data_IF_733226892833
#
_entry.id   IF_733226892833
#
_cell.length_a   1.000
_cell.length_b   1.000
_cell.length_c   1.000
_cell.angle_alpha   90.00
_cell.angle_beta   90.00
_cell.angle_gamma   90.00
#
_symmetry.space_group_name_H-M   'P 1'
#
loop_
_entity.id
_entity.type
_entity.pdbx_description
1 polymer ?
#
# COMPACT_ATOMS: atom_id res chain seq x y z
N UNK A 1 46.33 20.60 -5.11
CA UNK A 1 45.72 21.13 -4.33
C UNK A 1 44.37 21.07 -4.64
N UNK A 2 43.71 19.80 -4.11
CA UNK A 2 42.09 19.84 -4.59
C UNK A 2 40.67 20.90 -3.77
N UNK A 3 40.06 21.38 -4.89
CA UNK A 3 39.29 21.85 -4.55
C UNK A 3 37.72 21.31 -4.23
N UNK A 4 37.41 20.66 -2.79
CA UNK A 4 36.67 20.46 -2.36
C UNK A 4 35.05 21.29 -2.57
N UNK A 5 34.37 21.11 -3.63
CA UNK A 5 33.09 22.06 -4.06
C UNK A 5 32.07 21.04 -2.08
N UNK A 6 31.80 22.01 -1.86
CA UNK A 6 30.74 21.43 -1.03
C UNK A 6 29.64 21.24 -1.45
N UNK A 7 29.21 20.10 -0.80
CA UNK A 7 27.59 18.82 -1.01
C UNK A 7 26.44 19.93 -0.14
N UNK A 8 27.09 21.19 0.21
CA UNK A 8 25.75 21.95 0.98
C UNK A 8 24.84 22.34 0.01
N UNK A 9 24.81 22.91 -0.85
CA UNK A 9 24.02 23.49 -1.85
C UNK A 9 23.19 22.60 -2.43
N UNK A 10 22.97 21.59 -2.85
CA UNK A 10 22.00 20.37 -3.40
C UNK A 10 21.08 20.24 -1.85
N UNK A 11 21.14 19.99 -0.67
CA UNK A 11 20.05 20.32 0.03
C UNK A 11 18.77 21.39 0.06
N UNK A 12 19.71 22.05 -0.04
CA UNK A 12 18.48 23.84 -0.27
C UNK A 12 17.87 24.02 -1.33
N UNK A 13 18.83 23.52 -2.60
CA UNK A 13 18.30 23.33 -3.71
C UNK A 13 17.09 22.49 -4.27
N UNK A 14 17.41 20.96 -3.33
CA UNK A 14 16.36 20.04 -3.44
C UNK A 14 15.15 20.00 -2.87
N UNK A 15 15.19 21.00 -1.22
CA UNK A 15 14.39 21.83 -0.61
C UNK A 15 13.32 22.77 -1.44
N UNK A 16 13.85 23.12 -1.96
CA UNK A 16 13.10 24.47 -2.86
C UNK A 16 12.59 23.64 -4.29
N UNK A 17 12.79 22.55 -4.87
CA UNK A 17 12.12 21.60 -5.63
C UNK A 17 11.08 20.92 -5.19
N UNK A 18 11.18 20.25 -4.07
CA UNK A 18 10.11 20.09 -3.68
C UNK A 18 9.17 20.84 -3.67
N UNK A 19 9.18 22.06 -2.83
CA UNK A 19 8.41 22.82 -2.44
C UNK A 19 7.61 23.79 -3.74
N UNK A 20 8.21 24.01 -4.54
CA UNK A 20 7.85 24.05 -5.87
C UNK A 20 6.77 22.92 -6.80
N UNK A 21 7.32 21.82 -5.83
CA UNK A 21 6.37 20.62 -6.71
C UNK A 21 5.33 20.62 -5.54
N UNK A 22 5.37 20.84 -4.09
CA UNK A 22 4.39 21.00 -3.55
C UNK A 22 3.26 22.06 -3.73
N UNK A 23 3.63 23.14 -3.93
CA UNK A 23 2.95 24.06 -4.41
C UNK A 23 2.23 24.37 -5.85
N UNK A 24 2.87 23.34 -6.24
CA UNK A 24 2.29 23.63 -8.36
C UNK A 24 0.90 22.38 -7.86
N UNK A 25 1.43 21.37 -7.08
CA UNK A 25 0.33 20.55 -6.85
C UNK A 25 -1.10 21.22 -5.91
N UNK A 26 -1.03 21.57 -4.85
CA UNK A 26 -1.85 22.43 -4.11
C UNK A 26 -2.34 23.10 -5.13
N UNK A 27 -1.59 24.43 -6.30
CA UNK A 27 -2.27 25.11 -6.79
C UNK A 27 -3.30 23.90 -8.01
N UNK A 28 -2.56 23.17 -8.49
CA UNK A 28 -3.40 22.31 -9.73
C UNK A 28 -5.08 21.96 -8.66
N UNK A 29 -4.96 21.26 -6.77
CA UNK A 29 -5.73 20.60 -6.23
C UNK A 29 -6.74 21.88 -6.25
N UNK A 30 -6.31 23.16 -5.62
CA UNK A 30 -7.22 24.35 -5.54
C UNK A 30 -7.78 24.80 -7.11
N UNK A 31 -7.49 24.32 -8.07
CA UNK A 31 -8.22 24.47 -9.12
C UNK A 31 -9.32 23.57 -9.87
N UNK A 32 -8.68 22.39 -9.33
CA UNK A 32 -9.45 21.18 -9.44
C UNK A 32 -10.96 21.34 -8.20
N UNK A 33 -10.88 21.87 -7.16
CA UNK A 33 -11.58 22.00 -6.08
C UNK A 33 -12.63 23.52 -6.92
N UNK A 34 -12.17 24.05 -7.18
CA UNK A 34 -12.68 25.77 -7.81
C UNK A 34 -13.86 24.99 -9.05
N UNK A 35 -13.33 24.83 -10.09
CA UNK A 35 -13.89 23.75 -11.00
C UNK A 35 -14.94 23.20 -10.23
N UNK A 36 -14.73 22.08 -9.82
CA UNK A 36 -15.21 21.13 -9.17
C UNK A 36 -17.14 22.05 -8.37
N UNK A 37 -16.71 23.60 -7.47
CA UNK A 37 -17.49 24.05 -6.92
C UNK A 37 -18.22 25.12 -7.99
N UNK A 38 -17.74 25.22 -9.42
CA UNK A 38 -18.29 26.03 -10.08
C UNK A 38 -19.50 25.28 -10.59
N UNK A 39 -19.20 23.52 -11.22
CA UNK A 39 -20.22 22.81 -11.41
C UNK A 39 -21.39 22.66 -10.75
N UNK A 40 -21.34 22.32 -9.05
CA UNK A 40 -21.85 22.53 -8.36
C UNK A 40 -23.13 23.53 -7.87
N UNK A 41 -22.59 24.91 -8.06
CA UNK A 41 -23.29 25.89 -8.33
C UNK A 41 -24.08 26.23 -9.26
N UNK A 42 -23.48 25.66 -10.55
CA UNK A 42 -24.15 26.20 -11.56
C UNK A 42 -25.57 24.67 -11.70
N UNK A 43 -25.32 23.49 -11.25
CA UNK A 43 -26.35 22.42 -11.25
C UNK A 43 -27.25 23.11 -9.83
N UNK A 44 -27.02 23.84 -9.00
CA UNK A 44 -28.30 24.36 -8.23
C UNK A 44 -28.95 25.17 -8.85
N UNK A 45 -27.96 26.15 -9.56
CA UNK A 45 -28.67 27.50 -10.51
C UNK A 45 -29.55 26.86 -11.86
N UNK A 46 -29.05 25.38 -12.06
CA UNK A 46 -30.23 25.14 -13.35
C UNK A 46 -31.21 24.50 -12.65
N UNK A 47 -30.97 23.53 -11.34
CA UNK A 47 -32.03 23.38 -10.74
C UNK A 47 -33.51 24.40 -10.12
N UNK A 48 -32.47 25.45 -9.55
CA UNK A 48 -33.61 26.41 -9.51
C UNK A 48 -34.38 26.66 -10.91
N UNK A 49 -33.79 26.71 -12.06
CA UNK A 49 -34.61 27.48 -12.54
C UNK A 49 -35.69 26.53 -13.47
N UNK A 50 -35.68 25.23 -13.08
CA UNK A 50 -36.07 24.45 -13.61
C UNK A 50 -37.46 24.35 -12.46
N UNK A 51 -37.13 24.21 -11.44
CA UNK A 51 -38.30 24.42 -10.47
C UNK A 51 -39.21 25.47 -10.27
N UNK A 52 -38.31 26.62 -10.61
CA UNK A 52 -38.88 27.98 -10.80
C UNK A 52 -40.15 28.23 -12.36
N UNK A 53 -39.95 27.48 -13.10
CA UNK A 53 -40.31 26.96 -14.50
C UNK A 53 -41.30 26.44 -14.27
N UNK A 54 -41.57 24.98 -13.72
CA UNK A 54 -42.36 24.17 -13.22
C UNK A 54 -43.37 25.00 -12.11
N UNK A 55 -43.35 25.88 -11.24
CA UNK A 55 -43.93 26.62 -10.37
C UNK A 55 -44.85 27.70 -11.17
N UNK A 56 -44.02 27.66 -12.22
CA UNK A 56 -44.90 29.38 -13.31
C UNK A 56 -45.68 28.40 -14.13
N UNK A 57 -45.21 27.36 -14.74
CA UNK A 57 -45.98 26.31 -15.46
C UNK A 57 -48.01 26.40 -14.38
N UNK A 58 -47.09 25.98 -13.42
CA UNK A 58 -48.35 25.34 -12.59
C UNK A 58 -49.52 26.69 -12.19
N UNK A 59 -48.58 27.97 -12.24
CA UNK A 59 -49.24 29.33 -11.71
C UNK A 59 -49.81 29.29 -13.15
N UNK A 60 -49.86 29.66 -14.25
CA UNK A 60 -50.42 29.21 -15.30
C UNK A 60 -51.48 28.58 -15.81
N UNK A 61 -51.16 27.11 -15.22
CA UNK A 61 -52.45 26.25 -15.48
C UNK A 61 -53.25 27.03 -14.30
N UNK A 62 -53.16 27.02 -13.54
CA UNK A 62 -54.49 27.39 -12.42
C UNK A 62 -54.85 28.54 -12.75
N UNK A 63 -54.23 29.50 -13.05
CA UNK A 63 -54.67 31.22 -13.82
C UNK A 63 -55.85 30.79 -14.95
N UNK A 64 -55.39 29.93 -15.95
CA UNK A 64 -56.33 29.03 -17.16
C UNK A 64 -57.59 28.30 -16.62
N UNK A 65 -57.55 27.51 -15.53
CA UNK A 65 -58.38 26.70 -14.61
C UNK A 65 -59.63 27.42 -14.17
N UNK A 66 -59.05 28.62 -13.18
CA UNK A 66 -59.96 29.32 -12.64
C UNK A 66 -60.89 30.68 -13.72
N UNK A 67 -60.26 31.07 -14.59
CA UNK A 67 -61.19 31.35 -15.89
C UNK A 67 -62.09 30.25 -16.32
N UNK A 68 -61.94 29.28 -16.16
CA UNK A 68 -63.04 28.04 -16.83
C UNK A 68 -64.11 27.85 -15.70
N UNK A 69 -63.82 28.06 -14.43
CA UNK A 69 -64.62 27.62 -13.51
C UNK A 69 -65.59 29.34 -13.23
N UNK A 70 -65.15 30.17 -13.29
CA UNK A 70 -65.76 31.15 -13.31
C UNK A 70 -66.79 32.09 -14.16
N UNK A 71 -66.79 31.21 -15.30
CA UNK A 71 -67.59 31.10 -16.34
C UNK A 71 -69.03 30.14 -15.79
N UNK A 72 -69.04 29.19 -15.13
CA UNK A 72 -70.07 28.41 -14.74
C UNK A 72 -70.64 29.01 -13.59
N UNK A 73 -70.28 29.77 -12.67
CA UNK A 73 -71.13 30.34 -11.62
C UNK A 73 -72.15 31.34 -11.55
N UNK A 74 -71.83 31.60 -12.74
CA UNK A 74 -72.62 33.12 -12.80
C UNK A 74 -73.94 33.10 -13.72
N UNK A 75 -74.50 31.82 -13.21
CA UNK A 75 -76.37 31.45 -13.90
C UNK A 75 -76.63 31.16 -13.24
N UNK A 76 -77.00 31.27 -11.92
CA UNK A 76 -78.48 31.56 -10.69
C UNK A 76 -78.06 33.21 -9.75
N UNK A 77 -78.93 34.03 -10.79
CA UNK A 77 -79.76 35.00 -9.53
C UNK A 77 -80.53 35.64 -10.16
N UNK A 78 -81.76 35.95 -10.92
CA UNK A 78 -82.76 36.55 -11.41
C UNK A 78 -83.31 37.08 -10.32
N UNK A 79 -82.41 38.81 -10.62
CA UNK A 79 -83.34 40.08 -10.24
C UNK A 79 -83.50 41.40 -10.58
N UNK A 80 -84.35 41.51 -11.47
CA UNK A 80 -85.09 42.69 -11.64
C UNK A 80 -83.91 44.26 -11.99
N UNK A 81 -84.06 44.42 -12.99
CA UNK A 81 -84.36 46.40 -13.27
C UNK A 81 -84.05 46.47 -14.30
N UNK A 82 -85.82 46.93 -15.05
CA UNK A 82 -85.37 48.32 -16.17
C UNK A 82 -85.21 48.23 -17.55
N UNK A 83 -86.23 47.84 -18.36
CA UNK A 83 -86.43 48.57 -19.69
C UNK A 83 -86.03 49.21 -20.78
N UNK A 84 -85.76 48.99 -21.28
CA UNK A 84 -85.84 50.43 -22.52
C UNK A 84 -86.01 49.95 -23.99
N UNK A 85 -87.59 49.84 -24.64
CA UNK A 85 -87.82 49.65 -26.02
C UNK A 85 -86.90 50.54 -27.13
N UNK A 86 -86.53 49.85 -28.04
CA UNK A 86 -86.54 50.50 -29.43
C UNK A 86 -87.03 49.41 -30.05
N UNK A 87 -88.91 49.59 -30.64
CA UNK A 87 -89.27 48.98 -31.90
C UNK A 87 -88.92 49.93 -33.12
N UNK A 88 -87.77 49.74 -34.29
CA UNK A 88 -87.93 50.13 -35.34
C UNK A 88 -88.04 48.81 -36.60
N UNK A 89 -89.55 48.43 -36.69
CA UNK A 89 -90.04 47.45 -38.07
C UNK A 89 -88.92 47.89 -38.92
N UNK A 90 -88.64 47.12 -39.94
CA UNK A 90 -88.66 47.13 -41.26
C UNK A 90 -88.15 45.69 -42.11
N UNK A 91 -89.53 45.07 -42.18
CA UNK A 91 -89.54 43.93 -42.90
C UNK A 91 -89.22 44.48 -44.82
N UNK A 92 -87.58 43.98 -44.52
CA UNK A 92 -87.63 43.21 -46.66
C UNK A 92 -86.28 42.48 -46.39
N UNK A 93 -86.31 41.09 -46.78
CA UNK A 93 -85.65 40.42 -47.51
C UNK A 93 -84.38 40.58 -48.06
N UNK A 94 -83.83 39.05 -47.31
CA UNK A 94 -83.08 38.08 -48.00
C UNK A 94 -82.25 37.32 -46.70
N UNK A 95 -82.29 35.88 -46.86
CA UNK A 95 -81.71 34.87 -46.22
C UNK A 95 -80.28 34.99 -45.74
N UNK A 96 -79.61 35.95 -45.46
CA UNK A 96 -78.31 36.13 -46.02
C UNK A 96 -77.42 36.37 -44.09
N UNK A 97 -78.38 36.58 -43.11
CA UNK A 97 -77.94 36.76 -42.05
C UNK A 97 -77.25 35.28 -41.19
N UNK A 98 -77.80 34.26 -41.63
CA UNK A 98 -77.12 33.27 -40.94
C UNK A 98 -75.46 32.69 -41.33
N UNK A 99 -75.48 33.18 -43.05
CA UNK A 99 -74.00 32.38 -43.67
C UNK A 99 -72.78 33.58 -42.86
N UNK A 100 -73.32 34.58 -42.59
CA UNK A 100 -72.45 35.73 -41.67
C UNK A 100 -72.23 35.48 -40.68
N UNK A 101 -73.25 35.54 -39.47
CA UNK A 101 -72.89 34.41 -38.31
C UNK A 101 -72.04 33.48 -38.09
N UNK A 102 -72.61 31.86 -39.08
CA UNK A 102 -71.50 30.75 -39.33
C UNK A 102 -70.30 31.03 -39.54
N UNK A 103 -69.98 32.35 -40.73
CA UNK A 103 -68.19 32.75 -41.20
C UNK A 103 -68.34 33.35 -39.91
N UNK A 104 -68.61 34.16 -39.30
CA UNK A 104 -67.80 34.47 -38.37
C UNK A 104 -67.48 33.50 -36.72
N UNK A 105 -68.23 32.53 -36.77
CA UNK A 105 -68.11 31.32 -35.65
C UNK A 105 -67.07 30.47 -36.17
N UNK A 106 -66.64 30.22 -37.66
CA UNK A 106 -65.86 29.47 -38.04
C UNK A 106 -64.08 30.58 -37.88
N UNK A 107 -64.13 31.25 -38.10
CA UNK A 107 -63.47 32.82 -38.45
C UNK A 107 -63.08 32.61 -37.08
N UNK A 108 -63.98 32.47 -36.02
CA UNK A 108 -63.41 32.32 -33.79
C UNK A 108 -62.65 31.00 -34.42
N UNK A 109 -63.55 29.85 -34.35
CA UNK A 109 -62.94 28.78 -34.70
C UNK A 109 -61.46 28.62 -34.76
N UNK A 110 -61.12 29.13 -36.05
CA UNK A 110 -59.82 29.37 -36.70
C UNK A 110 -58.79 30.12 -36.15
N UNK A 111 -59.27 31.23 -35.73
CA UNK A 111 -58.34 31.82 -34.83
C UNK A 111 -58.17 31.15 -33.28
N UNK A 112 -59.16 30.33 -32.83
CA UNK A 112 -58.86 29.66 -31.50
C UNK A 112 -57.98 28.33 -31.86
N UNK A 113 -57.96 28.19 -32.79
CA UNK A 113 -56.98 26.81 -33.66
C UNK A 113 -55.22 27.41 -33.75
N UNK A 114 -55.64 28.89 -34.29
CA UNK A 114 -54.42 29.21 -34.55
C UNK A 114 -53.34 29.57 -33.33
N UNK A 115 -54.34 30.61 -32.50
CA UNK A 115 -54.17 30.41 -30.98
C UNK A 115 -53.30 29.21 -29.79
N UNK A 116 -53.84 27.95 -30.23
CA UNK A 116 -54.00 26.77 -29.59
C UNK A 116 -52.97 25.99 -30.24
N UNK A 117 -52.57 26.58 -31.44
CA UNK A 117 -50.90 26.00 -32.68
C UNK A 117 -50.14 26.88 -31.73
N UNK A 118 -49.87 28.30 -31.56
CA UNK A 118 -49.23 29.10 -31.18
C UNK A 118 -48.58 28.68 -30.09
N UNK A 119 -50.20 28.93 -29.02
CA UNK A 119 -49.53 28.08 -27.55
C UNK A 119 -48.91 26.84 -27.50
N UNK A 120 -49.16 25.95 -28.43
CA UNK A 120 -48.10 24.55 -28.82
C UNK A 120 -46.87 24.92 -28.90
N UNK A 121 -46.57 26.02 -29.97
CA UNK A 121 -45.23 26.11 -30.41
C UNK A 121 -44.60 27.01 -29.40
N UNK A 122 -45.03 27.90 -28.61
CA UNK A 122 -44.43 28.70 -27.27
C UNK A 122 -43.91 27.50 -26.64
N UNK A 123 -44.61 26.27 -25.98
CA UNK A 123 -44.53 25.50 -25.01
C UNK A 123 -43.43 24.66 -25.89
N UNK A 124 -43.31 24.09 -27.06
CA UNK A 124 -42.51 23.13 -27.22
C UNK A 124 -40.90 24.53 -27.33
N UNK A 125 -40.95 25.46 -28.06
CA UNK A 125 -40.01 26.24 -27.95
C UNK A 125 -39.00 26.52 -26.12
N UNK A 126 -39.78 26.53 -25.28
CA UNK A 126 -39.41 26.68 -23.85
C UNK A 126 -39.09 25.44 -23.43
N UNK A 127 -39.32 24.35 -23.99
CA UNK A 127 -39.12 23.17 -23.57
C UNK A 127 -37.32 22.53 -24.34
N UNK A 128 -37.32 22.92 -25.49
CA UNK A 128 -36.54 22.93 -26.30
C UNK A 128 -35.33 24.02 -25.51
N UNK A 129 -35.78 24.85 -25.55
CA UNK A 129 -34.42 25.56 -24.57
C UNK A 129 -33.70 25.48 -23.36
N UNK A 130 -35.04 24.92 -22.78
CA UNK A 130 -34.26 23.83 -21.26
C UNK A 130 -33.56 22.25 -22.12
N UNK A 131 -33.99 21.99 -22.76
CA UNK A 131 -33.06 20.71 -23.68
C UNK A 131 -32.02 21.06 -23.87
N UNK A 132 -31.55 22.39 -24.29
CA UNK A 132 -30.23 23.11 -25.07
C UNK A 132 -29.48 23.66 -23.67
N UNK A 133 -29.74 23.99 -22.69
CA UNK A 133 -29.60 24.90 -21.72
C UNK A 133 -29.07 23.14 -20.81
N UNK A 134 -30.17 21.96 -20.87
CA UNK A 134 -29.34 21.26 -19.84
C UNK A 134 -27.90 20.35 -20.95
N UNK A 135 -28.23 20.39 -22.09
CA UNK A 135 -27.35 20.04 -23.02
C UNK A 135 -25.94 20.57 -22.92
N UNK A 136 -26.04 21.70 -23.09
CA UNK A 136 -25.17 22.64 -22.87
C UNK A 136 -24.25 22.84 -21.46
N UNK A 137 -25.00 22.17 -20.49
CA UNK A 137 -24.08 21.95 -19.27
C UNK A 137 -23.93 20.41 -18.93
N UNK A 138 -24.37 19.45 -19.91
CA UNK A 138 -23.72 18.44 -20.15
C UNK A 138 -22.34 18.14 -20.86
N UNK A 139 -21.80 19.27 -22.13
CA UNK A 139 -21.11 19.53 -23.04
C UNK A 139 -20.12 19.93 -22.06
N UNK A 140 -20.19 20.83 -20.94
CA UNK A 140 -19.17 21.70 -20.13
C UNK A 140 -18.97 20.59 -18.68
N UNK A 141 -19.56 19.90 -18.21
CA UNK A 141 -19.19 18.53 -17.44
C UNK A 141 -18.20 18.20 -18.25
N UNK A 142 -18.52 17.16 -19.54
CA UNK A 142 -17.85 16.81 -20.14
C UNK A 142 -16.22 17.06 -20.35
N UNK A 143 -15.99 18.62 -20.70
CA UNK A 143 -14.92 19.64 -20.98
C UNK A 143 -13.83 19.26 -19.91
N UNK A 144 -14.59 19.66 -18.37
CA UNK A 144 -14.03 19.35 -17.61
C UNK A 144 -13.74 18.04 -17.09
N UNK A 145 -14.40 17.02 -17.13
CA UNK A 145 -14.02 15.59 -16.88
C UNK A 145 -12.72 15.20 -17.92
N UNK A 146 -12.80 16.04 -19.08
CA UNK A 146 -11.43 15.86 -20.44
C UNK A 146 -10.23 16.25 -19.78
N UNK A 147 -10.25 17.26 -19.47
CA UNK A 147 -9.70 18.00 -18.48
C UNK A 147 -8.84 17.41 -17.38
N UNK A 148 -9.35 16.91 -16.41
CA UNK A 148 -9.16 16.11 -15.58
C UNK A 148 -8.05 14.94 -15.58
N UNK A 149 -9.01 14.28 -16.60
CA UNK A 149 -8.03 12.85 -17.47
C UNK A 149 -7.50 13.55 -18.01
N UNK A 150 -6.66 14.37 -18.50
CA UNK A 150 -5.32 15.28 -19.56
C UNK A 150 -4.88 15.31 -18.33
N UNK A 151 -4.94 16.23 -17.35
CA UNK A 151 -3.77 16.14 -16.41
C UNK A 151 -3.41 14.90 -15.62
N UNK A 152 -4.32 13.70 -15.27
CA UNK A 152 -3.96 12.59 -14.84
C UNK A 152 -3.34 11.73 -15.58
N UNK A 153 -3.35 12.00 -17.03
CA UNK A 153 -2.37 11.34 -17.50
C UNK A 153 -0.84 11.66 -18.12
N UNK A 154 -1.15 13.15 -18.21
CA UNK A 154 0.32 13.67 -18.15
C UNK A 154 1.12 13.57 -16.94
N UNK A 155 0.74 13.41 -15.61
CA UNK A 155 0.97 13.18 -14.51
C UNK A 155 1.46 11.55 -14.34
N UNK A 156 1.01 10.82 -14.71
CA UNK A 156 1.28 9.37 -14.69
C UNK A 156 2.48 9.03 -15.87
N UNK A 157 2.58 10.07 -16.49
CA UNK A 157 3.72 9.98 -18.22
C UNK A 157 4.67 10.67 -17.11
N UNK A 158 5.14 11.66 -16.39
CA UNK A 158 5.90 11.91 -15.57
C UNK A 158 6.49 10.93 -14.44
N UNK A 159 5.58 10.25 -13.59
CA UNK A 159 5.83 9.11 -12.65
C UNK A 159 6.99 8.05 -13.55
N UNK A 160 6.36 7.70 -14.87
CA UNK A 160 6.61 6.71 -15.58
C UNK A 160 8.21 6.82 -15.64
N UNK A 161 8.51 8.11 -16.14
CA UNK A 161 9.52 8.62 -16.51
C UNK A 161 10.68 8.57 -15.08
N UNK A 162 10.06 9.24 -14.18
CA UNK A 162 11.17 8.79 -13.24
C UNK A 162 11.45 7.71 -12.47
N UNK A 163 10.20 6.87 -12.51
CA UNK A 163 10.41 5.35 -12.00
C UNK A 163 11.19 4.43 -13.51
N UNK A 164 11.11 4.54 -14.40
CA UNK A 164 12.31 4.39 -15.53
C UNK A 164 13.63 5.21 -15.06
N UNK A 165 13.55 6.20 -14.39
CA UNK A 165 15.37 6.56 -14.21
C UNK A 165 15.76 6.06 -13.24
N UNK A 166 14.72 5.15 -12.06
CA UNK A 166 15.26 5.01 -10.86
C UNK A 166 15.67 3.53 -10.93
N UNK A 167 14.40 3.16 -12.07
CA UNK A 167 15.31 1.78 -12.27
C UNK A 167 16.76 1.45 -13.19
N UNK A 168 16.96 2.53 -14.14
CA UNK A 168 18.28 2.57 -14.77
C UNK A 168 19.25 2.20 -13.63
N UNK A 169 18.91 3.64 -12.54
CA UNK A 169 20.26 3.84 -11.47
C UNK A 169 20.45 2.57 -10.49
N UNK A 170 19.01 2.09 -10.70
CA UNK A 170 19.76 0.36 -9.93
C UNK A 170 19.78 -0.37 -10.38
N UNK A 171 20.10 -0.33 -12.01
CA UNK A 171 20.55 -1.21 -12.58
C UNK A 171 21.95 -0.98 -12.27
N UNK A 172 23.02 0.11 -12.56
CA UNK A 172 23.89 0.38 -12.47
C UNK A 172 24.03 0.60 -11.31
N UNK A 173 23.96 0.56 -10.32
CA UNK A 173 24.45 0.12 -8.40
C UNK A 173 24.08 -1.34 -8.89
N UNK A 174 23.05 -2.17 -9.30
CA UNK A 174 23.47 -3.51 -8.84
C UNK A 174 24.84 -4.10 -9.91
N UNK A 175 24.99 -3.93 -11.43
CA UNK A 175 26.30 -4.24 -11.92
C UNK A 175 27.48 -3.50 -11.28
N UNK A 176 27.61 -2.80 -10.07
CA UNK A 176 28.80 -2.35 -9.96
C UNK A 176 28.96 -3.12 -8.17
N UNK A 177 27.82 -3.28 -7.86
CA UNK A 177 28.01 -4.27 -6.85
C UNK A 177 28.56 -6.22 -7.00
N UNK A 178 27.92 -5.90 -8.28
CA UNK A 178 28.23 -7.68 -8.88
C UNK A 178 29.83 -7.45 -8.89
N UNK A 179 30.83 -6.50 -9.84
CA UNK A 179 32.03 -6.32 -9.68
C UNK A 179 32.55 -5.84 -8.39
N UNK A 180 32.38 -5.35 -7.48
CA UNK A 180 32.80 -5.49 -6.04
C UNK A 180 32.88 -6.73 -5.59
N UNK A 181 31.75 -7.35 -5.82
CA UNK A 181 31.56 -8.80 -5.24
C UNK A 181 32.84 -9.56 -6.03
N UNK A 182 32.48 -9.72 -6.98
CA UNK A 182 34.14 -10.28 -7.68
C UNK A 182 35.10 -10.57 -7.60
N UNK A 183 35.34 -8.97 -7.71
CA UNK A 183 36.78 -8.29 -6.74
C UNK A 183 37.19 -9.08 -5.41
N UNK A 184 36.36 -8.96 -4.76
CA UNK A 184 36.22 -9.19 -2.64
C UNK A 184 36.55 -10.70 -3.05
N UNK A 185 35.95 -11.85 -4.28
CA UNK A 185 35.74 -13.00 -4.48
C UNK A 185 37.15 -13.49 -4.39
N UNK A 186 37.89 -12.86 -5.83
CA UNK A 186 39.21 -12.85 -5.93
C UNK A 186 40.43 -12.62 -5.26
N UNK A 187 40.22 -12.02 -4.31
CA UNK A 187 40.67 -11.62 -3.25
C UNK A 187 41.14 -12.59 -2.11
N UNK A 188 39.91 -13.04 -1.89
CA UNK A 188 39.77 -14.14 -0.92
C UNK A 188 40.51 -14.78 -1.39
N UNK A 189 39.72 -15.95 -2.81
CA UNK A 189 40.30 -16.82 -3.49
C UNK A 189 42.25 -16.87 -3.41
N UNK A 190 42.45 -15.20 -3.69
CA UNK A 190 44.10 -15.39 -3.64
C UNK A 190 44.92 -15.29 -2.38
N UNK A 191 44.27 -14.83 -1.15
CA UNK A 191 44.53 -14.97 0.08
C UNK A 191 44.50 -16.57 0.83
N UNK A 192 43.54 -17.27 0.21
CA UNK A 192 42.83 -18.92 0.75
C UNK A 192 44.32 -19.59 -0.01
N UNK A 193 44.43 -19.47 -1.19
CA UNK A 193 46.15 -19.93 -1.89
C UNK A 193 47.10 -19.86 -1.98
N UNK A 194 47.21 -18.38 -1.07
CA UNK A 194 48.49 -18.17 0.00
C UNK A 194 48.64 -18.77 0.74
N UNK A 195 47.71 -18.89 1.48
CA UNK A 195 47.78 -19.54 3.36
C UNK A 195 48.02 -20.88 2.58
N UNK A 196 47.40 -21.82 1.60
CA UNK A 196 47.57 -23.18 1.43
C UNK A 196 49.41 -23.34 1.32
N UNK A 197 49.57 -22.41 -0.17
CA UNK A 197 51.08 -22.48 -0.48
C UNK A 197 51.98 -22.32 0.78
N UNK A 198 51.94 -21.79 1.53
CA UNK A 198 52.73 -21.29 2.91
C UNK A 198 52.61 -22.56 3.85
N UNK A 199 51.65 -23.83 3.48
CA UNK A 199 51.46 -25.17 4.50
C UNK A 199 50.38 -24.56 5.86
N UNK A 200 49.86 -23.81 5.89
CA UNK A 200 49.03 -23.11 7.08
C UNK A 200 47.36 -23.42 6.38
N UNK A 201 47.02 -23.88 7.92
CA UNK A 201 45.50 -24.57 7.54
C UNK A 201 44.65 -23.88 8.97
N UNK A 202 43.42 -23.40 7.93
CA UNK A 202 42.16 -22.22 9.24
C UNK A 202 41.67 -24.08 10.07
N UNK A 203 42.03 -23.90 11.53
CA UNK A 203 42.04 -24.67 12.78
C UNK A 203 41.06 -23.89 13.10
N UNK A 204 40.13 -24.77 13.54
CA UNK A 204 38.24 -24.02 14.90
C UNK A 204 37.01 -23.26 13.89
N UNK A 205 36.22 -23.13 14.54
CA UNK A 205 35.19 -22.49 14.18
C UNK A 205 34.52 -23.19 13.73
N UNK A 206 33.69 -24.09 13.77
CA UNK A 206 32.33 -25.39 13.51
C UNK A 206 32.89 -25.86 11.81
N UNK A 207 33.70 -26.45 12.17
CA UNK A 207 34.12 -27.73 11.50
C UNK A 207 33.88 -29.15 12.06
N UNK A 208 32.26 -29.12 12.36
CA UNK A 208 31.55 -30.58 12.60
C UNK A 208 31.27 -30.74 11.29
N UNK A 209 31.61 -31.64 10.21
CA UNK A 209 31.30 -32.10 9.16
C UNK A 209 29.82 -32.54 8.90
N UNK A 210 28.53 -32.09 8.30
CA UNK A 210 27.56 -32.32 7.43
C UNK A 210 26.52 -31.27 6.69
N UNK A 211 27.13 -31.84 5.42
CA UNK A 211 25.86 -31.06 4.97
C UNK A 211 24.21 -31.18 5.51
N UNK A 212 23.66 -30.58 4.81
CA UNK A 212 22.17 -29.98 5.82
C UNK A 212 22.23 -29.11 6.96
N UNK A 213 22.21 -27.67 6.75
CA UNK A 213 20.56 -27.26 5.88
C UNK A 213 20.88 -26.15 5.27
N UNK A 214 20.09 -25.98 4.19
CA UNK A 214 19.39 -24.76 3.50
C UNK A 214 18.81 -23.98 4.61
N UNK A 215 20.01 -22.58 4.58
CA UNK A 215 18.31 -21.32 4.89
C UNK A 215 19.06 -20.39 4.39
N UNK A 216 18.70 -19.89 2.93
CA UNK A 216 18.29 -18.92 2.87
C UNK A 216 17.57 -18.22 4.04
N UNK A 217 17.68 -16.78 4.47
CA UNK A 217 16.94 -15.43 4.51
C UNK A 217 17.85 -14.04 4.63
N UNK A 218 17.29 -13.03 4.56
CA UNK A 218 17.64 -12.23 3.70
C UNK A 218 17.70 -11.60 5.52
N UNK A 219 19.08 -10.31 5.52
CA UNK A 219 19.31 -9.57 6.61
C UNK A 219 18.63 -8.10 5.94
N UNK A 220 16.94 -7.61 6.04
CA UNK A 220 16.64 -6.70 6.25
C UNK A 220 16.24 -5.95 8.02
N UNK A 221 16.97 -5.53 8.94
CA UNK A 221 16.89 -3.85 9.12
C UNK A 221 16.19 -4.03 10.49
N UNK A 222 16.83 -4.17 11.99
CA UNK A 222 16.10 -3.91 12.98
C UNK A 222 17.05 -3.99 13.86
N UNK A 223 17.29 -2.94 14.77
CA UNK A 223 18.51 -2.69 15.41
C UNK A 223 17.49 -3.46 16.89
N UNK A 224 18.59 -4.06 17.22
CA UNK A 224 18.16 -4.79 19.06
C UNK A 224 19.61 -5.61 19.15
N UNK A 225 20.40 -5.01 20.31
CA UNK A 225 21.62 -5.59 21.00
C UNK A 225 22.36 -6.83 20.59
N UNK A 226 23.16 -7.44 19.73
CA UNK A 226 23.86 -8.10 19.52
C UNK A 226 24.12 -9.18 20.83
N UNK A 227 23.29 -10.23 21.36
CA UNK A 227 24.33 -11.24 21.84
C UNK A 227 25.40 -11.64 21.24
N UNK A 228 26.44 -11.76 21.63
CA UNK A 228 27.78 -12.23 20.91
C UNK A 228 27.69 -13.47 21.12
N UNK A 229 26.92 -13.88 20.31
CA UNK A 229 27.74 -15.78 19.83
C UNK A 229 28.92 -16.07 20.65
N UNK A 230 29.54 -16.45 20.87
CA UNK A 230 30.56 -17.16 21.49
C UNK A 230 31.32 -17.06 20.08
N UNK A 231 32.17 -16.39 19.17
CA UNK A 231 32.70 -16.87 18.20
C UNK A 231 33.66 -17.92 18.53
N UNK A 232 33.84 -18.93 18.14
CA UNK A 232 34.57 -19.64 17.79
C UNK A 232 35.53 -19.27 17.53
N UNK A 233 36.93 -19.43 18.28
CA UNK A 233 38.07 -19.20 17.74
C UNK A 233 38.61 -19.64 16.62
N UNK A 234 39.02 -18.88 15.59
CA UNK A 234 40.00 -19.73 14.39
C UNK A 234 41.22 -18.76 14.26
N UNK A 235 41.73 -20.66 14.15
CA UNK A 235 43.72 -19.57 14.41
C UNK A 235 44.16 -20.25 12.80
N UNK A 236 45.16 -19.97 12.74
CA UNK A 236 45.95 -20.62 11.31
C UNK A 236 47.32 -21.31 11.93
N UNK A 237 47.27 -22.40 11.44
CA UNK A 237 48.44 -23.31 12.19
C UNK A 237 49.10 -24.28 10.61
N UNK A 238 49.80 -24.51 11.12
CA UNK A 238 50.95 -25.35 10.37
C UNK A 238 49.62 -26.59 9.66
N UNK A 239 50.00 -27.02 8.75
CA UNK A 239 49.15 -28.65 8.59
C UNK A 239 49.70 -29.59 9.16
N UNK A 240 51.25 -29.69 9.91
CA UNK A 240 51.62 -31.04 10.89
C UNK A 240 50.87 -31.03 12.10
N UNK A 241 50.81 -29.41 12.06
CA UNK A 241 50.06 -29.00 13.62
C UNK A 241 48.66 -29.51 13.79
N UNK A 242 48.19 -29.53 12.72
CA UNK A 242 46.74 -29.50 12.49
C UNK A 242 46.45 -31.18 12.86
N UNK A 243 47.46 -31.97 11.99
CA UNK A 243 47.26 -33.25 12.13
C UNK A 243 47.21 -33.60 13.37
N UNK A 244 48.11 -33.26 14.12
CA UNK A 244 48.34 -33.40 15.73
C UNK A 244 47.23 -33.19 16.31
N UNK A 245 46.80 -31.90 15.93
CA UNK A 245 45.55 -31.32 16.99
C UNK A 245 43.89 -32.65 16.70
N UNK A 246 44.02 -32.81 15.44
CA UNK A 246 43.77 -34.11 15.00
C UNK A 246 43.57 -35.28 15.67
N UNK A 247 44.66 -35.84 16.15
CA UNK A 247 45.24 -37.18 16.58
C UNK A 247 44.53 -37.13 17.89
N UNK A 248 44.22 -35.55 18.70
CA UNK A 248 43.66 -35.89 19.95
C UNK A 248 42.48 -35.71 20.30
N UNK A 249 41.81 -35.61 19.31
CA UNK A 249 40.54 -36.28 19.48
C UNK A 249 39.24 -34.77 18.99
N UNK A 250 38.67 -34.88 19.18
CA UNK A 250 37.20 -33.57 19.38
C UNK A 250 36.91 -32.89 20.37
N UNK A 251 36.83 -31.80 19.89
CA UNK A 251 36.08 -30.75 20.80
C UNK A 251 36.92 -29.17 20.03
N UNK A 252 36.40 -28.38 20.81
CA UNK A 252 37.33 -26.74 20.10
C UNK A 252 38.91 -26.66 20.45
N UNK A 253 39.12 -25.87 19.76
CA UNK A 253 40.44 -25.85 19.33
C UNK A 253 41.45 -25.34 20.54
N UNK A 254 40.65 -24.66 21.48
CA UNK A 254 41.04 -24.77 23.65
C UNK A 254 41.15 -25.96 23.87
N UNK A 255 40.12 -26.67 24.08
CA UNK A 255 39.88 -28.06 24.75
C UNK A 255 41.18 -28.92 23.91
N UNK A 256 41.28 -29.08 22.25
CA UNK A 256 42.05 -29.82 21.49
C UNK A 256 43.65 -29.76 22.23
N UNK A 257 43.86 -28.20 22.45
CA UNK A 257 45.40 -27.47 22.86
C UNK A 257 45.71 -28.20 24.07
N UNK A 258 44.89 -27.99 24.61
CA UNK A 258 44.68 -28.65 26.69
C UNK A 258 45.20 -30.10 26.78
N UNK A 259 44.35 -31.04 25.77
CA UNK A 259 44.78 -32.16 25.90
C UNK A 259 45.86 -32.30 25.43
N UNK A 260 46.52 -32.12 24.22
CA UNK A 260 47.79 -31.85 23.89
C UNK A 260 48.98 -31.46 25.11
N UNK A 261 48.73 -30.53 25.54
CA UNK A 261 49.26 -30.37 26.56
C UNK A 261 49.56 -31.08 27.89
N UNK A 262 48.03 -31.68 28.28
CA UNK A 262 48.30 -32.42 29.33
C UNK A 262 49.02 -33.94 29.00
N UNK A 263 48.88 -34.48 27.80
CA UNK A 263 49.16 -35.40 27.58
C UNK A 263 51.26 -35.29 27.18
N UNK A 264 51.55 -34.07 26.85
CA UNK A 264 52.67 -33.57 26.76
C UNK A 264 53.44 -33.50 28.38
N UNK A 265 52.48 -33.12 29.21
CA UNK A 265 52.94 -32.79 30.76
C UNK A 265 52.90 -33.98 31.41
N UNK A 266 52.12 -35.20 31.09
CA UNK A 266 52.51 -36.70 31.70
C UNK A 266 53.20 -37.28 31.40
N UNK A 267 53.96 -37.31 29.99
CA UNK A 267 54.96 -37.59 29.20
C UNK A 267 56.13 -36.86 30.16
N UNK A 268 56.47 -36.07 30.12
CA UNK A 268 57.28 -35.02 30.87
C UNK A 268 57.60 -35.77 32.45
N UNK A 269 56.64 -36.25 32.99
CA UNK A 269 56.33 -36.53 34.09
C UNK A 269 56.74 -38.19 34.19
N UNK A 270 56.25 -38.79 33.41
CA UNK A 270 56.93 -40.01 32.75
C UNK A 270 58.09 -40.31 33.30
N UNK A 271 58.68 -39.15 32.20
CA UNK A 271 59.92 -39.35 31.84
C UNK A 271 60.92 -38.36 32.92
N UNK A 272 60.45 -37.74 33.66
CA UNK A 272 60.83 -37.99 34.82
C UNK A 272 61.03 -38.62 36.18
N UNK A 273 59.68 -39.49 35.88
CA UNK A 273 59.91 -40.83 36.84
C UNK A 273 60.77 -41.60 36.51
N UNK A 274 60.79 -42.14 35.38
CA UNK A 274 61.81 -43.22 34.96
C UNK A 274 63.19 -42.39 35.08
N UNK A 275 63.26 -41.37 34.69
CA UNK A 275 65.06 -40.60 35.23
C UNK A 275 65.35 -40.86 36.81
N UNK A 276 64.02 -40.21 37.84
CA UNK A 276 64.14 -40.28 39.08
C UNK A 276 64.80 -41.83 39.63
N UNK A 277 63.90 -42.75 38.97
CA UNK A 277 63.67 -44.43 39.15
C UNK A 277 64.69 -44.71 38.62
N UNK A 278 65.58 -44.35 37.71
CA UNK A 278 67.08 -44.59 37.13
C UNK A 278 67.80 -43.78 38.06
N UNK A 279 67.54 -42.59 38.13
CA UNK A 279 68.40 -42.06 39.74
C UNK A 279 68.83 -43.00 41.27
N UNK A 280 67.61 -43.15 41.53
CA UNK A 280 67.20 -44.16 42.22
C UNK A 280 67.58 -45.32 42.34
N UNK A 281 67.45 -46.16 41.69
CA UNK A 281 68.08 -47.67 41.24
C UNK A 281 69.55 -47.58 41.39
N UNK A 282 70.41 -46.21 41.23
CA UNK A 282 71.51 -46.03 41.24
C UNK A 282 71.82 -45.33 42.48
N UNK A 283 70.58 -45.10 43.40
CA UNK A 283 71.18 -44.52 45.05
C UNK A 283 70.31 -45.19 45.86
N UNK A 284 69.63 -45.84 45.69
CA UNK A 284 68.94 -46.94 46.57
C UNK A 284 69.35 -48.27 46.54
N UNK A 285 70.59 -48.22 46.89
CA UNK A 285 71.40 -49.23 47.64
C UNK A 285 71.61 -48.73 49.18
N UNK A 286 70.83 -47.65 49.45
CA UNK A 286 70.09 -47.51 50.59
C UNK A 286 68.66 -46.80 51.15
N UNK A 287 68.02 -47.26 51.42
CA UNK A 287 67.00 -47.11 52.67
C UNK A 287 66.07 -46.40 52.93
N UNK A 288 64.58 -47.15 52.83
CA UNK A 288 63.42 -46.77 53.18
C UNK A 288 62.86 -45.89 54.62
N UNK A 289 62.42 -45.12 54.80
CA UNK A 289 61.11 -44.65 55.61
C UNK A 289 60.99 -43.20 55.75
N UNK A 290 59.18 -43.25 55.79
CA UNK A 290 58.41 -42.24 55.99
C UNK A 290 57.90 -42.17 57.54
N UNK A 291 57.47 -40.58 57.66
CA UNK A 291 57.20 -40.49 59.32
C UNK A 291 56.09 -39.70 59.41
N UNK A 292 55.30 -40.41 60.47
CA UNK A 292 53.49 -40.11 61.09
C UNK A 292 53.47 -38.78 61.00
N UNK A 293 54.23 -37.46 61.29
CA UNK A 293 53.78 -36.38 61.90
C UNK A 293 53.05 -35.42 60.33
N UNK A 294 53.30 -36.45 59.27
CA UNK A 294 53.08 -35.05 57.55
C UNK A 294 51.31 -35.85 57.58
N UNK A 295 50.85 -36.46 58.34
CA UNK A 295 49.50 -36.93 58.04
C UNK A 295 48.45 -36.11 58.87
N UNK A 296 48.55 -35.66 59.80
CA UNK A 296 47.92 -34.72 60.30
C UNK A 296 47.57 -33.29 59.71
N UNK A 297 48.91 -32.62 59.31
CA UNK A 297 48.55 -31.46 58.34
C UNK A 297 48.02 -31.54 57.24
N UNK A 298 48.81 -32.94 56.43
CA UNK A 298 47.82 -33.40 55.33
C UNK A 298 46.11 -33.37 55.45
N UNK A 299 45.82 -33.96 56.33
CA UNK A 299 44.42 -33.74 57.17
C UNK A 299 43.53 -32.23 57.29
N UNK A 300 44.65 -31.66 57.76
CA UNK A 300 43.83 -30.41 58.12
C UNK A 300 43.72 -29.73 56.87
N UNK A 301 45.23 -29.21 55.88
CA UNK A 301 44.50 -29.24 54.62
C UNK A 301 43.58 -29.46 53.43
N UNK A 302 43.40 -30.83 53.80
CA UNK A 302 42.57 -31.49 52.65
C UNK A 302 40.96 -30.82 53.55
N UNK A 303 40.71 -30.74 54.97
CA UNK A 303 39.63 -30.21 55.48
C UNK A 303 39.29 -29.39 54.80
N UNK A 304 40.29 -28.31 54.92
CA UNK A 304 40.10 -26.63 54.39
C UNK A 304 40.08 -26.69 52.70
N UNK A 305 40.73 -27.50 51.88
CA UNK A 305 39.98 -27.60 50.14
C UNK A 305 38.92 -28.24 50.40
N UNK A 306 38.02 -29.33 51.06
CA UNK A 306 37.04 -29.76 51.52
C UNK A 306 35.90 -28.56 51.52
N UNK A 307 36.22 -27.19 52.17
CA UNK A 307 35.56 -26.25 52.97
C UNK A 307 35.11 -25.73 51.48
N UNK A 308 36.15 -25.31 50.90
CA UNK A 308 36.22 -24.22 49.46
C UNK A 308 35.76 -24.72 48.63
N UNK A 309 35.52 -25.99 48.30
CA UNK A 309 34.67 -27.13 47.20
C UNK A 309 33.28 -27.03 47.60
N UNK A 310 33.02 -27.44 48.83
CA UNK A 310 31.72 -27.02 49.28
C UNK A 310 31.03 -25.20 48.83
N UNK A 311 31.93 -24.44 49.31
CA UNK A 311 31.37 -23.37 49.37
C UNK A 311 31.30 -23.18 47.27
N UNK A 312 32.10 -23.51 46.82
CA UNK A 312 32.27 -23.51 45.06
C UNK A 312 31.25 -24.04 44.85
N UNK A 313 30.44 -25.01 45.44
CA UNK A 313 29.53 -25.82 45.06
C UNK A 313 28.04 -25.32 45.07
N UNK A 314 28.20 -24.59 46.65
CA UNK A 314 26.51 -24.75 46.87
C UNK A 314 26.74 -23.47 46.49
N UNK A 315 27.58 -21.68 46.08
CA UNK A 315 27.15 -21.04 44.79
C UNK A 315 26.82 -21.54 43.58
N UNK A 316 27.49 -22.47 42.81
CA UNK A 316 27.03 -23.15 41.47
C UNK A 316 25.77 -23.31 41.69
N UNK A 317 25.01 -24.44 42.87
CA UNK A 317 23.88 -24.55 42.71
C UNK A 317 23.17 -23.56 42.68
N UNK A 318 23.26 -22.42 43.44
CA UNK A 318 22.31 -21.15 43.74
C UNK A 318 22.12 -20.47 42.00
N UNK A 319 23.62 -20.41 41.42
CA UNK A 319 23.68 -20.29 40.23
C UNK A 319 22.53 -20.81 39.31
N UNK A 320 23.01 -22.23 39.48
CA UNK A 320 22.02 -22.97 38.99
C UNK A 320 20.27 -22.59 38.93
N UNK A 321 20.36 -22.67 40.20
CA UNK A 321 18.82 -22.23 40.25
C UNK A 321 18.65 -21.15 39.84
N UNK A 322 19.07 -19.76 39.52
CA UNK A 322 18.32 -19.11 39.22
C UNK A 322 18.40 -18.07 37.50
N UNK A 323 19.59 -19.61 36.73
CA UNK A 323 19.86 -19.51 35.43
C UNK A 323 18.00 -20.76 35.13
N UNK A 324 18.05 -21.56 35.67
CA UNK A 324 16.51 -22.34 35.78
C UNK A 324 15.11 -21.19 35.69
N UNK A 325 15.29 -20.55 36.78
CA UNK A 325 14.13 -19.67 36.99
C UNK A 325 14.34 -18.60 35.23
N UNK A 326 15.50 -17.71 34.83
CA UNK A 326 15.49 -17.55 33.74
C UNK A 326 15.22 -17.90 32.51
N UNK A 327 15.31 -19.46 32.41
CA UNK A 327 15.11 -20.34 31.23
C UNK A 327 13.58 -20.57 31.43
N UNK A 328 12.95 -20.63 32.20
CA UNK A 328 11.65 -21.08 32.04
C UNK A 328 10.87 -19.63 32.43
N UNK A 329 11.31 -18.50 32.33
CA UNK A 329 10.27 -17.32 32.15
C UNK A 329 10.71 -17.01 30.65
N UNK A 330 12.14 -16.91 29.69
CA UNK A 330 12.25 -17.39 28.45
C UNK A 330 11.54 -18.31 27.83
N UNK A 331 11.00 -19.44 28.13
CA UNK A 331 10.25 -20.70 27.23
C UNK A 331 9.05 -19.62 27.51
N UNK A 332 8.23 -19.04 28.65
CA UNK A 332 7.20 -18.56 28.77
C UNK A 332 6.93 -17.30 27.16
N UNK A 333 8.57 -16.57 27.35
CA UNK A 333 8.73 -15.86 26.16
C UNK A 333 8.05 -16.19 25.04
N UNK A 334 8.88 -17.51 24.71
CA UNK A 334 8.60 -18.12 23.50
C UNK A 334 7.29 -18.98 23.28
N UNK A 335 6.42 -19.03 24.29
CA UNK A 335 5.16 -19.78 23.70
C UNK A 335 4.13 -18.50 23.96
N UNK A 336 4.55 -16.95 24.10
CA UNK A 336 3.85 -16.02 23.65
C UNK A 336 3.67 -15.71 22.22
N UNK A 337 5.33 -15.32 22.07
CA UNK A 337 5.76 -15.11 20.38
C UNK A 337 5.15 -15.81 19.69
N UNK A 338 5.45 -16.95 19.94
CA UNK A 338 4.87 -18.36 18.78
C UNK A 338 3.70 -18.24 18.55
N UNK A 339 2.47 -18.26 19.78
CA UNK A 339 1.00 -18.06 19.76
C UNK A 339 0.78 -16.88 18.75
N UNK A 340 1.52 -15.53 18.95
CA UNK A 340 1.47 -14.28 18.68
C UNK A 340 1.84 -14.50 17.13
N UNK A 341 2.49 -15.18 16.67
CA UNK A 341 2.81 -15.53 15.14
C UNK A 341 1.76 -16.53 14.63
N UNK A 342 1.61 -17.31 15.04
CA UNK A 342 0.59 -18.14 14.77
C UNK A 342 -1.01 -17.32 14.73
N UNK A 343 -1.56 -16.34 15.38
CA UNK A 343 -2.48 -15.75 14.81
C UNK A 343 -2.43 -14.55 13.86
N UNK A 344 -1.03 -14.03 13.97
CA UNK A 344 -0.37 -13.13 12.25
C UNK A 344 -1.08 -13.98 11.30
N UNK A 345 -0.58 -14.78 11.50
CA UNK A 345 -0.29 -15.66 9.71
C UNK A 345 -1.66 -16.34 9.42
N UNK A 346 -2.56 -16.51 10.20
CA UNK A 346 -4.08 -16.38 10.08
C UNK A 346 -4.68 -15.22 9.35
N UNK A 347 -4.43 -14.37 10.02
CA UNK A 347 -4.92 -12.97 9.74
C UNK A 347 -4.40 -12.52 8.53
N UNK A 348 -3.23 -12.87 8.03
CA UNK A 348 -2.36 -12.57 6.83
C UNK A 348 -2.97 -13.60 5.80
N UNK A 349 -3.38 -14.68 5.64
CA UNK A 349 -3.99 -15.69 5.27
C UNK A 349 -5.43 -15.12 5.26
N UNK A 350 -6.25 -14.67 5.74
CA UNK A 350 -7.60 -14.47 5.77
C UNK A 350 -7.76 -13.59 4.92
N UNK A 351 -7.02 -12.12 5.06
CA UNK A 351 -6.44 -10.93 4.31
C UNK A 351 -6.50 -11.38 2.44
N UNK A 352 -5.58 -12.10 2.43
CA UNK A 352 -4.81 -12.97 1.23
C UNK A 352 -6.51 -13.54 0.41
N UNK A 353 -7.28 -13.71 1.34
CA UNK A 353 -8.43 -14.58 0.43
C UNK A 353 -9.41 -13.39 0.35
N UNK A 354 -9.72 -12.55 1.10
CA UNK A 354 -10.58 -11.20 1.14
C UNK A 354 -9.46 -10.61 -0.12
N UNK A 355 -8.67 -10.11 -0.45
CA UNK A 355 -7.98 -9.75 -1.53
C UNK A 355 -8.08 -10.28 -2.58
N UNK A 356 -8.54 -11.86 -2.90
CA UNK A 356 -8.61 -12.53 -3.83
C UNK A 356 -10.24 -12.36 -3.86
N UNK A 357 -11.21 -12.03 -3.54
CA UNK A 357 -12.06 -11.82 -3.78
C UNK A 357 -12.88 -10.75 -4.28
N UNK A 358 -12.40 -9.91 -3.23
CA UNK A 358 -12.10 -8.50 -4.05
C UNK A 358 -11.67 -7.89 -5.44
N UNK A 359 -10.95 -8.76 -5.91
CA UNK A 359 -10.38 -8.07 -7.05
C UNK A 359 -11.08 -9.11 -8.11
N UNK A 360 -11.52 -10.26 -7.27
CA UNK A 360 -12.77 -10.90 -8.35
C UNK A 360 -13.89 -10.16 -8.90
N UNK A 361 -14.41 -9.44 -8.02
CA UNK A 361 -15.87 -8.28 -7.83
C UNK A 361 -15.52 -7.15 -8.44
N UNK A 362 -14.15 -6.73 -8.11
CA UNK A 362 -13.65 -5.91 -9.38
C UNK A 362 -13.61 -5.86 -10.64
N UNK A 363 -13.40 -7.29 -11.03
CA UNK A 363 -12.93 -7.70 -12.15
C UNK A 363 -14.50 -7.40 -13.10
N UNK A 364 -15.34 -8.28 -12.45
CA UNK A 364 -16.89 -8.36 -12.51
C UNK A 364 -17.68 -6.97 -12.94
N UNK A 365 -17.38 -5.96 -11.97
CA UNK A 365 -17.85 -4.67 -12.00
C UNK A 365 -17.34 -4.33 -13.21
N UNK A 366 -16.28 -4.12 -13.29
CA UNK A 366 -15.32 -3.45 -14.56
C UNK A 366 -16.21 -4.23 -16.07
N UNK A 367 -16.38 -5.68 -16.04
CA UNK A 367 -17.35 -5.79 -17.17
C UNK A 367 -18.71 -5.82 -17.52
N UNK A 368 -19.14 -5.88 -16.07
CA UNK A 368 -20.45 -4.70 -15.97
C UNK A 368 -20.70 -3.80 -16.80
N UNK A 369 -19.60 -2.61 -16.10
CA UNK A 369 -19.57 -1.54 -16.62
C UNK A 369 -19.43 -1.01 -18.47
N UNK A 370 -18.21 -2.32 -18.73
CA UNK A 370 -18.10 -2.36 -20.41
C UNK A 370 -19.35 -2.51 -21.09
N UNK A 371 -20.43 -3.62 -20.62
CA UNK A 371 -21.40 -4.28 -21.05
C UNK A 371 -22.61 -2.93 -21.38
N UNK A 372 -22.56 -1.79 -20.02
CA UNK A 372 -23.63 -0.91 -19.97
C UNK A 372 -22.85 0.18 -20.70
N UNK A 373 -21.46 0.64 -20.93
CA UNK A 373 -21.09 1.30 -21.99
C UNK A 373 -21.26 0.37 -23.42
N UNK A 374 -21.14 -0.60 -23.80
CA UNK A 374 -21.65 -0.95 -24.98
C UNK A 374 -23.14 -0.39 -25.19
N UNK A 375 -23.86 -0.95 -24.68
CA UNK A 375 -25.29 -0.71 -24.50
C UNK A 375 -25.49 0.46 -24.90
N UNK A 376 -24.77 1.40 -23.77
CA UNK A 376 -25.34 2.77 -24.34
C UNK A 376 -25.03 3.64 -25.64
N UNK A 377 -24.08 3.31 -26.28
CA UNK A 377 -23.19 3.09 -27.24
C UNK A 377 -24.20 2.97 -28.61
N UNK A 378 -24.82 1.63 -28.42
CA UNK A 378 -25.61 1.15 -29.12
C UNK A 378 -27.10 2.00 -29.17
N UNK A 379 -27.41 2.44 -27.80
CA UNK A 379 -29.49 3.10 -27.78
C UNK A 379 -28.28 4.49 -28.09
N UNK A 380 -26.95 5.35 -28.33
CA UNK A 380 -27.16 6.89 -28.54
C UNK A 380 -26.90 6.87 -29.88
N UNK A 381 -26.16 5.44 -30.98
CA UNK A 381 -26.48 5.39 -32.27
C UNK A 381 -27.98 5.37 -32.56
N UNK A 382 -28.98 4.69 -31.85
CA UNK A 382 -30.35 4.59 -32.18
C UNK A 382 -31.38 5.90 -32.33
N UNK A 383 -30.39 6.46 -30.87
CA UNK A 383 -31.17 8.38 -31.04
C UNK A 383 -30.57 8.84 -31.97
N UNK A 384 -29.74 8.96 -32.65
CA UNK A 384 -28.52 9.88 -33.10
C UNK A 384 -29.41 9.30 -35.03
N UNK A 385 -29.75 8.25 -35.17
CA UNK A 385 -30.97 7.99 -36.35
C UNK A 385 -32.18 8.30 -36.25
N UNK A 386 -32.87 8.30 -34.88
CA UNK A 386 -34.30 8.66 -34.92
C UNK A 386 -34.68 10.12 -35.18
N UNK A 387 -32.86 11.09 -34.47
CA UNK A 387 -33.09 12.61 -34.68
C UNK A 387 -32.83 12.97 -36.15
N UNK A 388 -32.14 12.21 -36.93
CA UNK A 388 -31.99 12.36 -38.49
C UNK A 388 -33.24 12.23 -39.16
N UNK A 389 -33.68 10.99 -38.93
CA UNK A 389 -34.82 11.04 -39.60
C UNK A 389 -36.23 11.96 -38.61
N UNK A 390 -36.35 12.06 -37.92
CA UNK A 390 -37.23 14.05 -37.70
C UNK A 390 -36.86 14.78 -38.17
N UNK A 391 -35.57 15.14 -38.58
CA UNK A 391 -35.01 15.80 -38.98
C UNK A 391 -35.23 16.34 -40.55
N UNK A 392 -35.28 15.08 -41.28
CA UNK A 392 -35.82 15.04 -42.90
C UNK A 392 -36.95 14.84 -43.12
N UNK A 393 -38.17 14.04 -42.02
CA UNK A 393 -39.44 14.62 -42.15
C UNK A 393 -39.95 16.35 -41.51
N UNK A 394 -38.89 16.57 -40.89
CA UNK A 394 -39.33 18.48 -41.04
C UNK A 394 -39.08 19.03 -41.87
N UNK A 395 -38.08 18.84 -42.84
CA UNK A 395 -37.72 19.59 -44.05
C UNK A 395 -38.61 18.99 -44.87
N UNK A 396 -39.30 18.32 -45.20
CA UNK A 396 -40.65 17.77 -45.82
C UNK A 396 -41.99 18.07 -45.95
N UNK A 397 -42.39 19.12 -44.81
CA UNK A 397 -43.17 19.71 -44.43
C UNK A 397 -42.68 21.08 -44.73
#
# INVERSE_FOLDING_TARGET
GGRRRGATNHTAEDQALDQIAKEAEARLAAKRQARAEAREIRMRELERQQKEADENADRIYDMYSDGVSRAARVSVNNSRLSASNSYQSSRRSSEDSLEETASLRDVRSELREVEDKFRKAMIGNAQLDNEKAAAAYQVELYKDRYEELEEEHNQLQREHRDKCRQFEQMKRDVAKLQKDLEATLAALQERDRLIEEQGLVIVGGDTSSSATESDDEEDSGGGGERKVKEKHRRALVSSDMAKLLDSVGHGSLDVRLKKLASERNELQDELRHVKLELEEERSKSNRFCANPADLEDIQREANKQLGDYKFKLQKAEQDVSTLQANVARLEGQVVRYKTAAETSEKVEDELKVERRKLQRELRESLARIEELETSNTHLQRRLDKLKTAKSALLKDL
#
